data_IF_020922003369
#
_entry.id   IF_020922003369
#
_cell.length_a   1.000
_cell.length_b   1.000
_cell.length_c   1.000
_cell.angle_alpha   90.00
_cell.angle_beta   90.00
_cell.angle_gamma   90.00
#
_symmetry.space_group_name_H-M   'P 1'
#
loop_
_entity.id
_entity.type
_entity.pdbx_description
1 polymer ?
#
# COMPACT_ATOMS: atom_id res chain seq x y z
N UNK A 1 -1.38 7.68 14.28
CA UNK A 1 -1.41 8.94 13.70
C UNK A 1 -0.84 9.29 11.98
N UNK A 2 -1.78 9.55 11.21
CA UNK A 2 -1.57 9.09 9.47
C UNK A 2 -0.24 10.08 9.32
N UNK A 3 0.32 9.66 7.83
CA UNK A 3 1.44 10.76 7.54
C UNK A 3 1.09 11.98 7.20
N UNK A 4 0.23 12.29 6.63
CA UNK A 4 -0.97 13.27 6.04
C UNK A 4 -0.81 14.61 7.34
N UNK A 5 -1.16 14.07 8.61
CA UNK A 5 -1.47 14.78 10.08
C UNK A 5 0.13 14.96 10.71
N UNK A 6 0.96 13.93 10.18
CA UNK A 6 2.90 14.28 11.01
C UNK A 6 3.20 15.29 9.13
N UNK A 7 2.99 15.62 8.17
CA UNK A 7 3.32 16.81 7.32
C UNK A 7 2.59 18.33 7.84
N UNK A 8 1.44 18.12 8.15
CA UNK A 8 1.07 19.68 8.38
C UNK A 8 1.13 20.30 9.88
N UNK A 9 1.66 18.87 10.85
CA UNK A 9 2.27 19.77 11.92
C UNK A 9 3.77 19.51 11.81
N UNK A 10 4.18 19.28 10.82
CA UNK A 10 5.68 19.56 10.64
C UNK A 10 5.81 21.35 9.54
N UNK A 11 5.04 21.22 9.33
CA UNK A 11 4.46 23.06 8.89
C UNK A 11 4.64 22.98 6.92
N UNK A 12 4.66 21.60 6.50
CA UNK A 12 4.30 21.60 5.36
C UNK A 12 3.29 22.09 3.95
N UNK A 13 2.33 22.16 5.01
CA UNK A 13 0.78 22.74 4.28
C UNK A 13 0.05 22.27 4.82
N UNK A 14 -1.10 22.89 4.69
CA UNK A 14 -2.32 22.17 4.86
C UNK A 14 -2.49 20.68 4.04
N UNK A 15 -3.73 19.63 4.56
CA UNK A 15 -3.24 18.38 3.62
C UNK A 15 -4.32 18.25 2.35
N UNK A 16 -4.66 19.79 2.54
CA UNK A 16 -5.51 20.16 0.86
C UNK A 16 -4.62 20.74 -0.29
N UNK A 17 -3.04 20.71 0.21
CA UNK A 17 -2.10 20.81 -0.70
C UNK A 17 -1.04 19.78 -0.64
N UNK A 18 -0.87 18.97 0.52
CA UNK A 18 -0.11 18.17 0.32
C UNK A 18 -0.44 17.14 -0.87
N UNK A 19 0.72 16.30 -1.45
CA UNK A 19 -0.04 15.22 -2.31
C UNK A 19 1.01 14.25 -1.77
N UNK A 20 0.50 12.85 -1.72
CA UNK A 20 1.14 11.97 -1.63
C UNK A 20 1.41 10.83 -2.50
N UNK A 21 2.43 10.42 -2.60
CA UNK A 21 2.54 9.39 -3.71
C UNK A 21 3.33 7.76 -2.77
N UNK A 22 2.92 7.01 -3.41
CA UNK A 22 3.62 5.78 -2.78
C UNK A 22 5.05 5.64 -3.44
N UNK A 23 5.93 4.93 -2.59
CA UNK A 23 7.04 5.17 -2.69
C UNK A 23 7.99 3.99 -3.88
N UNK A 24 6.77 2.77 -4.56
CA UNK A 24 7.40 1.80 -5.00
C UNK A 24 6.81 2.80 -6.58
N UNK A 25 6.27 3.52 -6.65
CA UNK A 25 5.36 4.12 -7.47
C UNK A 25 6.48 5.52 -8.01
N UNK A 26 6.54 6.27 -7.23
CA UNK A 26 7.71 7.39 -7.16
C UNK A 26 9.05 6.73 -7.85
N UNK A 27 9.53 5.77 -7.25
CA UNK A 27 10.67 4.43 -7.70
C UNK A 27 10.81 4.46 -9.41
N UNK A 28 9.82 4.12 -9.63
CA UNK A 28 8.98 3.63 -10.71
C UNK A 28 9.33 4.90 -12.24
N UNK A 29 8.75 5.86 -11.46
CA UNK A 29 9.13 7.22 -12.31
C UNK A 29 10.03 7.47 -12.77
N UNK A 30 11.24 7.21 -11.51
CA UNK A 30 12.52 7.57 -11.62
C UNK A 30 12.70 6.79 -12.97
N UNK A 31 13.00 5.40 -12.45
CA UNK A 31 14.08 4.69 -12.98
C UNK A 31 13.60 3.84 -14.58
N UNK A 32 12.51 4.17 -14.54
CA UNK A 32 12.18 3.77 -16.32
C UNK A 32 12.05 5.43 -17.22
N UNK A 33 12.35 6.10 -16.67
CA UNK A 33 12.95 7.62 -17.06
C UNK A 33 14.77 8.25 -17.47
N UNK A 34 15.20 7.78 -16.06
CA UNK A 34 16.85 8.20 -16.09
C UNK A 34 17.57 7.07 -16.77
N UNK A 35 16.93 5.63 -17.20
CA UNK A 35 17.59 5.04 -17.92
C UNK A 35 17.34 4.50 -19.49
N UNK A 36 18.00 4.58 -20.41
CA UNK A 36 17.51 3.71 -21.61
C UNK A 36 17.15 2.38 -20.74
N UNK A 37 16.01 1.80 -20.61
CA UNK A 37 15.48 0.80 -20.34
C UNK A 37 16.35 -0.36 -20.39
N UNK A 38 16.86 -1.34 -19.62
CA UNK A 38 17.34 -2.52 -19.70
C UNK A 38 16.78 -3.36 -20.77
N UNK A 39 16.67 -2.90 -21.76
CA UNK A 39 15.21 -3.87 -22.84
C UNK A 39 14.41 -3.68 -22.65
N UNK A 40 14.05 -2.74 -21.40
CA UNK A 40 12.66 -2.80 -21.31
C UNK A 40 11.21 -1.98 -22.65
N UNK A 41 10.27 -2.88 -22.70
CA UNK A 41 9.52 -2.30 -23.73
C UNK A 41 8.28 -2.80 -23.57
N UNK A 42 7.27 -1.71 -24.04
CA UNK A 42 5.61 -1.53 -23.43
C UNK A 42 5.46 -3.11 -23.65
N UNK A 43 4.53 -3.34 -23.09
CA UNK A 43 4.02 -5.23 -22.34
C UNK A 43 4.35 -5.29 -21.75
N UNK A 44 5.88 -4.96 -21.54
CA UNK A 44 6.77 -5.75 -20.41
C UNK A 44 6.19 -5.17 -18.70
N UNK A 45 6.39 -6.61 -17.87
CA UNK A 45 5.90 -6.39 -16.94
C UNK A 45 7.33 -6.53 -15.60
N UNK A 46 6.93 -5.65 -14.69
CA UNK A 46 7.87 -5.34 -13.74
C UNK A 46 7.71 -5.35 -12.17
N UNK A 47 8.38 -6.07 -11.60
CA UNK A 47 8.38 -5.37 -9.84
C UNK A 47 9.34 -4.60 -9.56
N UNK A 48 8.90 -3.43 -8.58
CA UNK A 48 9.70 -2.77 -8.17
C UNK A 48 9.78 -3.20 -6.88
N UNK A 49 10.57 -3.33 -6.25
CA UNK A 49 11.01 -3.76 -4.72
C UNK A 49 11.78 -2.47 -4.09
N UNK A 50 10.97 -1.77 -3.14
CA UNK A 50 11.96 -0.87 -2.02
C UNK A 50 12.12 -1.42 -1.10
N UNK A 51 13.83 -1.81 -1.15
CA UNK A 51 14.11 -2.19 0.19
C UNK A 51 14.70 -1.21 0.86
N UNK A 52 13.92 -0.63 1.96
CA UNK A 52 14.43 0.04 3.16
C UNK A 52 15.12 -0.29 4.24
N UNK A 53 15.04 0.67 5.32
CA UNK A 53 15.61 0.41 6.78
C UNK A 53 14.58 -0.58 7.25
N UNK A 54 13.78 0.00 7.75
CA UNK A 54 12.45 -0.55 8.39
C UNK A 54 11.58 -1.80 7.16
N UNK A 55 10.87 -0.84 6.30
CA UNK A 55 9.49 -1.97 5.72
C UNK A 55 10.80 -2.80 4.27
N UNK A 56 10.47 -3.27 3.40
CA UNK A 56 10.20 -3.83 1.96
C UNK A 56 8.99 -3.70 1.77
N UNK A 57 8.80 -2.81 0.42
CA UNK A 57 7.45 -2.98 -0.58
C UNK A 57 8.11 -2.94 -1.47
N UNK A 58 6.87 -3.46 -2.20
CA UNK A 58 6.56 -3.98 -3.15
C UNK A 58 5.43 -3.54 -4.48
N UNK A 59 5.42 -3.61 -5.41
CA UNK A 59 4.54 -3.36 -6.18
C UNK A 59 4.81 -3.97 -8.05
N UNK A 60 4.04 -4.32 -8.59
CA UNK A 60 4.12 -5.00 -10.12
C UNK A 60 3.81 -4.45 -10.90
N UNK A 61 4.18 -3.74 -12.02
CA UNK A 61 3.56 -2.80 -12.99
C UNK A 61 3.64 -3.43 -14.47
N UNK A 62 2.76 -3.36 -15.34
CA UNK A 62 3.28 -3.56 -16.74
C UNK A 62 3.25 -2.56 -17.51
N UNK A 63 3.58 -1.98 -18.34
CA UNK A 63 4.76 -0.78 -18.70
C UNK A 63 3.39 -0.89 -20.57
N UNK A 64 2.93 0.37 -20.11
CA UNK A 64 1.81 0.80 -21.33
C UNK A 64 2.26 1.67 -21.88
N UNK A 65 3.14 2.73 -21.42
CA UNK A 65 3.78 3.84 -22.62
C UNK A 65 4.91 3.87 -21.68
N UNK A 66 6.04 4.42 -22.73
CA UNK A 66 7.05 5.29 -21.82
C UNK A 66 7.74 6.77 -22.21
N UNK A 67 7.43 6.95 -23.25
CA UNK A 67 7.48 8.32 -24.06
C UNK A 67 5.83 8.37 -24.76
N UNK A 68 5.67 9.85 -25.11
CA UNK A 68 6.21 11.14 -23.95
C UNK A 68 5.53 11.07 -22.65
N UNK A 69 4.45 10.65 -22.55
CA UNK A 69 3.69 10.08 -21.09
C UNK A 69 4.31 8.96 -20.74
N UNK A 70 4.74 8.63 -19.68
CA UNK A 70 4.36 7.60 -19.06
C UNK A 70 3.27 6.73 -18.21
N UNK A 71 2.98 5.55 -18.75
CA UNK A 71 1.66 5.02 -18.17
C UNK A 71 2.21 4.03 -17.71
N UNK A 72 1.62 3.59 -16.64
CA UNK A 72 1.95 2.16 -15.97
C UNK A 72 0.55 1.45 -15.45
N UNK A 73 -0.01 0.25 -15.65
CA UNK A 73 -0.62 -0.52 -14.76
C UNK A 73 -0.62 -1.16 -13.82
N UNK A 74 -1.22 -1.44 -12.89
CA UNK A 74 -0.70 -1.83 -11.82
C UNK A 74 -1.69 -4.03 -11.98
N UNK A 75 -0.44 -4.39 -12.03
CA UNK A 75 -0.69 -5.81 -12.11
C UNK A 75 -0.79 -6.66 -11.11
N UNK A 76 -0.36 -6.58 -9.87
CA UNK A 76 -0.59 -7.17 -8.57
C UNK A 76 -1.20 -6.07 -7.66
N UNK A 77 -1.53 -6.32 -6.84
CA UNK A 77 -1.65 -5.28 -5.33
C UNK A 77 -0.54 -5.75 -4.91
N UNK A 78 0.06 -3.66 -4.50
CA UNK A 78 1.68 -3.85 -3.84
C UNK A 78 1.06 -4.98 -2.37
N UNK A 79 2.67 -5.32 -2.39
CA UNK A 79 2.56 -6.15 -0.69
C UNK A 79 3.82 -5.11 -0.22
N UNK A 80 3.96 -5.49 1.36
CA UNK A 80 4.70 -5.22 2.13
C UNK A 80 5.35 -5.76 3.65
N UNK A 81 6.62 -5.97 3.87
CA UNK A 81 6.76 -6.50 5.25
C UNK A 81 7.79 -5.79 6.11
N UNK A 82 7.88 -5.77 7.42
CA UNK A 82 8.53 -5.47 8.20
C UNK A 82 10.15 -6.42 8.02
N UNK A 83 10.36 -6.04 7.22
CA UNK A 83 11.89 -7.27 6.95
C UNK A 83 12.89 -6.16 6.44
N UNK A 84 12.86 -4.88 6.58
CA UNK A 84 14.55 -4.03 6.25
C UNK A 84 15.44 -4.30 6.84
N UNK A 85 16.61 -3.42 6.05
CA UNK A 85 18.15 -3.90 6.52
C UNK A 85 18.30 -3.46 8.26
N UNK A 86 17.48 -2.79 9.27
CA UNK A 86 17.38 -2.48 10.99
C UNK A 86 17.19 -3.80 11.10
N UNK A 87 16.57 -5.05 10.58
CA UNK A 87 16.68 -6.09 11.50
C UNK A 87 17.68 -6.83 11.31
N UNK A 88 18.43 -6.67 10.13
CA UNK A 88 20.45 -7.12 10.19
C UNK A 88 21.10 -6.52 11.24
N UNK A 89 20.40 -5.58 11.68
CA UNK A 89 21.48 -4.46 12.89
C UNK A 89 20.73 -5.76 14.16
N UNK A 90 19.88 -5.91 14.23
CA UNK A 90 19.11 -6.34 15.50
C UNK A 90 19.86 -7.93 15.63
N UNK A 91 20.12 -8.53 14.89
CA UNK A 91 20.45 -10.29 15.05
C UNK A 91 22.02 -10.16 15.20
N UNK A 92 22.66 -8.75 14.13
CA UNK A 92 24.11 -8.44 14.34
C UNK A 92 24.43 -8.28 15.87
N UNK A 93 23.37 -7.56 16.78
CA UNK A 93 23.61 -7.11 18.24
C UNK A 93 23.53 -8.54 18.75
N UNK A 94 22.27 -8.58 18.61
CA UNK A 94 22.06 -10.11 19.65
C UNK A 94 22.93 -11.45 19.04
N UNK A 95 23.92 -11.55 18.55
CA UNK A 95 24.98 -12.44 18.37
C UNK A 95 26.02 -11.59 19.07
N UNK A 96 26.20 -10.65 19.26
CA UNK A 96 27.50 -9.89 20.01
C UNK A 96 26.87 -9.90 21.56
N UNK A 97 25.75 -9.74 22.22
CA UNK A 97 25.51 -10.36 23.20
C UNK A 97 25.61 -11.17 23.93
N UNK A 98 25.19 -12.34 23.05
CA UNK A 98 25.01 -14.08 23.20
C UNK A 98 26.43 -14.42 23.29
N UNK A 99 27.60 -14.32 22.71
CA UNK A 99 28.96 -14.08 22.76
C UNK A 99 29.62 -13.51 23.57
N UNK A 100 29.36 -12.35 24.11
CA UNK A 100 30.33 -10.88 24.45
C UNK A 100 29.91 -10.36 25.73
N UNK A 101 28.77 -10.67 25.97
CA UNK A 101 27.69 -9.92 27.14
C UNK A 101 28.22 -10.34 28.60
N UNK A 102 29.11 -11.38 28.76
CA UNK A 102 29.32 -12.52 29.81
C UNK A 102 31.00 -11.82 30.35
N UNK A 103 31.49 -11.31 29.06
CA UNK A 103 32.90 -11.10 29.22
C UNK A 103 33.89 -9.73 30.05
N UNK A 104 34.20 -9.85 30.82
CA UNK A 104 34.85 -8.69 31.08
C UNK A 104 35.21 -7.73 29.75
N UNK A 105 34.77 -6.46 30.40
CA UNK A 105 35.11 -5.21 29.47
C UNK A 105 34.14 -4.86 27.88
N UNK A 106 32.95 -6.10 28.31
CA UNK A 106 31.82 -5.72 27.54
C UNK A 106 31.13 -4.39 28.03
N UNK A 107 30.83 -3.59 27.20
CA UNK A 107 29.92 -2.39 27.43
C UNK A 107 29.45 -1.62 26.26
N UNK A 108 28.30 -0.54 26.77
CA UNK A 108 27.82 -0.08 25.87
C UNK A 108 28.85 0.87 24.50
N UNK A 109 29.96 1.21 24.75
CA UNK A 109 30.83 1.63 23.90
C UNK A 109 31.38 1.13 23.08
N UNK A 110 31.62 -0.60 23.60
CA UNK A 110 32.32 -1.41 22.67
C UNK A 110 31.38 -2.04 21.43
N UNK A 111 30.23 -2.13 22.28
CA UNK A 111 29.19 -2.48 20.93
C UNK A 111 28.68 -1.41 20.46
N UNK A 112 28.44 -0.61 20.56
CA UNK A 112 28.42 1.14 19.76
C UNK A 112 29.52 0.92 18.29
N UNK A 113 30.49 0.85 18.74
CA UNK A 113 31.88 0.66 18.03
C UNK A 113 31.58 -0.40 16.68
N UNK A 114 31.25 -1.76 17.38
CA UNK A 114 31.07 -2.92 16.75
C UNK A 114 30.23 -2.62 15.82
N UNK A 115 28.81 -2.26 16.28
CA UNK A 115 27.63 -1.68 15.67
C UNK A 115 27.79 -0.85 14.27
N UNK A 116 28.60 0.18 14.41
CA UNK A 116 28.86 1.47 14.03
C UNK A 116 29.58 0.49 12.75
N UNK A 117 30.67 -0.20 12.99
CA UNK A 117 31.61 -1.14 11.57
C UNK A 117 30.55 -1.26 11.00
N UNK A 118 29.63 -2.60 11.37
CA UNK A 118 28.50 -3.01 10.70
C UNK A 118 27.97 -2.50 10.07
N UNK A 119 26.94 -1.32 10.36
CA UNK A 119 26.21 -0.83 9.84
C UNK A 119 26.76 0.42 8.40
N UNK A 120 28.05 0.78 8.78
CA UNK A 120 28.91 1.65 7.68
C UNK A 120 29.62 1.06 6.84
N UNK A 121 30.18 -0.66 7.06
CA UNK A 121 30.89 -1.50 6.26
C UNK A 121 30.47 -2.50 5.70
N UNK A 122 30.23 -3.68 6.80
CA UNK A 122 30.27 -4.86 6.52
C UNK A 122 28.54 -4.86 6.26
N UNK A 123 27.88 -4.78 6.76
CA UNK A 123 26.05 -4.91 6.02
C UNK A 123 26.54 -4.47 5.11
N UNK A 124 27.14 -3.38 4.00
CA UNK A 124 26.96 -2.61 3.05
C UNK A 124 27.76 -3.04 1.84
N UNK A 125 28.70 -4.07 2.31
CA UNK A 125 29.91 -4.23 1.36
C UNK A 125 30.00 -5.74 0.85
N UNK A 126 28.93 -6.75 2.58
CA UNK A 126 28.78 -8.16 2.13
C UNK A 126 28.30 -8.69 0.71
N UNK A 127 28.97 -9.68 0.40
CA UNK A 127 27.99 -9.86 -1.48
C UNK A 127 27.92 -11.65 -1.25
N UNK A 128 27.65 -11.49 0.22
CA UNK A 128 27.36 -13.34 0.30
C UNK A 128 28.18 -14.53 0.17
N UNK A 129 29.79 -13.71 0.12
CA UNK A 129 31.09 -14.80 -0.25
C UNK A 129 31.23 -15.57 1.64
N UNK A 130 31.24 -16.95 1.66
CA UNK A 130 31.43 -17.56 2.93
C UNK A 130 32.83 -17.48 3.31
N UNK A 131 33.91 -16.94 2.07
CA UNK A 131 34.55 -16.38 2.75
C UNK A 131 35.22 -15.25 3.21
N UNK A 132 34.64 -14.05 3.09
CA UNK A 132 34.87 -13.13 3.31
C UNK A 132 34.89 -12.84 4.66
N UNK A 133 35.16 -12.74 5.51
CA UNK A 133 35.50 -12.52 7.40
C UNK A 133 35.82 -10.77 7.48
N UNK A 134 35.03 -10.71 8.44
CA UNK A 134 34.59 -8.99 8.90
C UNK A 134 35.36 -9.08 10.42
N UNK A 135 36.48 -8.09 10.39
CA UNK A 135 36.78 -7.70 11.71
C UNK A 135 36.29 -6.82 12.68
N UNK A 136 35.25 -6.68 13.82
CA UNK A 136 34.53 -5.80 14.75
C UNK A 136 35.54 -5.26 15.72
N UNK A 137 35.60 -4.30 15.77
CA UNK A 137 36.03 -3.52 17.00
C UNK A 137 36.00 -3.60 18.27
N UNK A 138 36.48 -4.39 19.21
CA UNK A 138 35.53 -4.66 20.65
C UNK A 138 36.83 -4.40 21.78
N UNK A 139 37.09 -3.27 21.75
CA UNK A 139 38.47 -2.59 22.33
C UNK A 139 38.24 -2.97 23.65
N UNK A 140 37.40 -3.25 24.97
CA UNK A 140 36.79 -3.77 26.39
C UNK A 140 37.81 -5.05 26.53
N UNK A 141 37.34 -5.91 25.42
CA UNK A 141 37.74 -7.78 25.81
C UNK A 141 38.64 -7.93 25.57
N UNK A 142 39.32 -8.96 26.49
CA UNK A 142 41.09 -9.06 26.09
C UNK A 142 40.70 -10.73 25.02
N UNK A 143 42.10 -10.16 24.71
CA UNK A 143 42.23 -11.56 23.55
C UNK A 143 41.81 -13.06 24.12
N UNK A 144 41.37 -13.56 23.39
CA UNK A 144 40.70 -15.20 23.05
C UNK A 144 41.07 -15.43 21.84
N UNK A 145 41.67 -16.98 21.56
CA UNK A 145 41.48 -17.77 20.32
C UNK A 145 40.05 -18.71 20.59
N UNK A 146 39.67 -18.84 21.59
CA UNK A 146 38.47 -19.78 21.77
C UNK A 146 36.88 -19.22 20.90
N UNK A 147 36.78 -17.76 21.82
CA UNK A 147 36.18 -16.73 21.22
C UNK A 147 36.67 -15.71 20.05
N UNK A 148 37.50 -16.20 19.71
CA UNK A 148 37.72 -15.49 17.92
C UNK A 148 37.84 -13.98 18.29
N UNK A 149 38.60 -13.19 19.42
CA UNK A 149 39.20 -11.78 19.49
C UNK A 149 40.25 -11.70 19.38
N UNK A 150 41.02 -10.86 18.80
CA UNK A 150 42.55 -10.93 18.58
C UNK A 150 43.15 -9.60 18.53
N UNK A 151 43.94 -8.26 18.94
CA UNK A 151 43.96 -7.28 19.18
C UNK A 151 42.86 -6.44 18.68
N UNK A 152 42.06 -6.23 20.38
CA UNK A 152 41.10 -5.52 20.24
C UNK A 152 39.60 -5.96 19.21
N UNK A 153 39.56 -7.08 18.56
CA UNK A 153 38.83 -7.27 17.50
C UNK A 153 38.22 -8.74 17.12
N UNK A 154 36.88 -9.00 17.31
CA UNK A 154 35.97 -9.86 17.36
C UNK A 154 36.06 -10.56 15.95
N UNK A 155 36.24 -11.65 15.13
CA UNK A 155 36.28 -11.85 13.98
C UNK A 155 34.47 -12.70 14.01
N UNK A 156 34.03 -12.21 13.02
CA UNK A 156 32.78 -12.72 12.72
C UNK A 156 33.26 -13.26 10.68
N UNK A 157 33.07 -14.87 11.14
CA UNK A 157 33.00 -15.89 9.58
C UNK A 157 32.51 -15.04 8.35
N UNK A 158 32.25 -15.17 7.39
CA UNK A 158 31.55 -15.00 5.82
C UNK A 158 30.71 -15.49 6.20
N UNK A 159 30.43 -17.30 6.81
CA UNK A 159 29.27 -17.95 7.65
C UNK A 159 27.99 -17.24 8.40
N UNK A 160 29.13 -16.95 9.22
CA UNK A 160 28.34 -16.42 10.29
C UNK A 160 27.63 -15.06 9.87
N UNK A 161 28.15 -14.37 8.74
CA UNK A 161 27.62 -12.97 7.91
C UNK A 161 26.57 -13.48 6.91
N UNK A 162 26.94 -14.96 6.25
CA UNK A 162 25.59 -15.61 5.71
C UNK A 162 23.73 -15.64 6.84
N UNK A 163 24.48 -16.19 8.13
CA UNK A 163 23.04 -16.92 8.47
C UNK A 163 22.68 -15.63 9.77
N UNK A 164 22.80 -14.02 9.60
CA UNK A 164 22.34 -12.87 9.65
C UNK A 164 21.45 -12.34 8.74
N UNK A 165 21.85 -12.59 7.36
CA UNK A 165 21.14 -12.27 6.22
C UNK A 165 20.28 -13.00 5.94
N UNK A 166 20.45 -14.37 5.65
CA UNK A 166 19.07 -15.39 5.40
C UNK A 166 18.06 -15.59 5.63
N UNK A 167 17.53 -14.96 6.85
CA UNK A 167 16.23 -14.95 7.25
C UNK A 167 15.46 -13.79 6.65
N UNK A 168 16.50 -12.44 6.40
CA UNK A 168 15.79 -11.48 5.83
C UNK A 168 15.48 -11.68 4.45
N UNK A 169 16.69 -12.25 3.79
CA UNK A 169 16.18 -12.19 2.36
C UNK A 169 15.53 -13.30 1.55
N UNK A 170 14.89 -14.51 2.43
CA UNK A 170 14.30 -15.38 2.55
C UNK A 170 12.36 -14.85 2.62
N UNK A 171 12.51 -13.57 3.58
CA UNK A 171 11.31 -12.15 3.75
C UNK A 171 10.93 -11.92 2.69
N UNK A 172 12.22 -11.35 1.70
CA UNK A 172 12.15 -10.47 0.87
C UNK A 172 11.81 -11.45 -0.49
N UNK A 173 12.26 -12.72 -0.42
CA UNK A 173 12.27 -13.80 -1.67
C UNK A 173 10.89 -13.85 -1.76
N UNK A 174 9.70 -14.19 -0.52
CA UNK A 174 8.59 -14.80 -0.53
C UNK A 174 7.82 -13.77 -1.20
N UNK A 175 8.12 -12.36 -0.57
CA UNK A 175 7.52 -11.11 -1.11
C UNK A 175 7.26 -11.18 -2.70
N UNK A 176 8.46 -11.23 -2.92
CA UNK A 176 8.62 -11.01 -5.03
C UNK A 176 7.73 -12.13 -5.29
N UNK A 177 8.22 -13.60 -4.90
CA UNK A 177 7.51 -14.75 -5.65
C UNK A 177 6.03 -14.16 -5.43
N UNK A 178 5.38 -13.97 -4.62
CA UNK A 178 4.24 -14.04 -4.44
C UNK A 178 3.14 -12.63 -5.43
N UNK A 179 4.23 -11.90 -6.07
CA UNK A 179 4.00 -10.45 -6.84
C UNK A 179 4.26 -11.21 -8.46
N UNK A 180 5.23 -11.48 -8.18
CA UNK A 180 5.29 -12.69 -9.71
C UNK A 180 4.15 -13.80 -10.09
N UNK A 181 3.28 -14.74 -9.09
CA UNK A 181 2.54 -15.67 -9.13
C UNK A 181 1.43 -14.52 -8.80
N UNK A 182 0.93 -13.29 -8.07
CA UNK A 182 -0.18 -12.64 -8.46
C UNK A 182 -0.01 -11.82 -9.98
N UNK A 183 1.10 -11.40 -10.55
CA UNK A 183 0.95 -11.31 -11.73
C UNK A 183 0.22 -11.92 -12.72
N UNK A 184 -0.71 -11.79 -13.80
CA UNK A 184 -0.96 -12.27 -15.02
C UNK A 184 -0.37 -12.41 -15.91
N UNK A 185 0.66 -11.30 -15.80
CA UNK A 185 1.67 -11.44 -16.56
C UNK A 185 3.22 -12.22 -16.50
N UNK A 186 3.67 -12.66 -17.55
CA UNK A 186 5.69 -13.06 -17.61
C UNK A 186 6.17 -11.67 -16.85
N UNK A 187 6.46 -11.38 -15.38
CA UNK A 187 7.59 -10.67 -15.25
C UNK A 187 8.56 -10.86 -15.83
N UNK A 188 9.39 -9.49 -16.06
CA UNK A 188 10.77 -9.18 -16.95
C UNK A 188 11.99 -8.89 -16.45
N UNK A 189 11.89 -8.02 -15.23
CA UNK A 189 12.95 -7.48 -14.33
C UNK A 189 12.25 -7.32 -13.08
N UNK A 190 13.15 -7.39 -11.71
CA UNK A 190 12.81 -6.93 -10.52
C UNK A 190 13.91 -6.17 -10.27
N UNK A 191 13.58 -4.36 -10.15
CA UNK A 191 14.25 -3.46 -9.58
C UNK A 191 14.23 -3.30 -8.29
N UNK A 192 15.12 -2.93 -7.64
CA UNK A 192 15.40 -2.99 -6.05
C UNK A 192 15.88 -1.60 -6.12
N UNK A 193 15.46 -0.82 -5.03
CA UNK A 193 15.55 0.25 -4.47
C UNK A 193 15.96 0.37 -3.07
N UNK A 194 15.76 1.35 -2.45
CA UNK A 194 15.63 1.89 -1.11
C UNK A 194 17.40 1.74 -0.57
N UNK A 195 17.96 1.91 0.15
CA UNK A 195 19.35 1.60 1.06
C UNK A 195 19.85 0.26 1.13
N UNK A 196 19.27 -0.55 1.59
CA UNK A 196 18.62 -2.03 1.28
C UNK A 196 19.11 -3.20 -0.10
N UNK A 197 18.47 -2.06 -0.89
CA UNK A 197 17.90 -2.38 -2.31
C UNK A 197 19.52 -2.82 -3.08
N UNK A 198 20.63 -1.47 -2.42
CA UNK A 198 21.83 -1.71 -2.91
C UNK A 198 22.82 -2.60 -2.23
N UNK A 199 22.00 -3.24 -1.46
CA UNK A 199 22.99 -4.85 -0.77
C UNK A 199 23.76 -5.75 -2.12
N UNK A 200 25.05 -5.87 -1.97
CA UNK A 200 25.39 -6.64 -3.19
C UNK A 200 24.96 -8.34 -3.16
N UNK A 201 24.79 -8.56 -1.65
CA UNK A 201 24.48 -9.65 -1.33
C UNK A 201 23.03 -10.12 -1.90
N UNK A 202 21.54 -8.99 -1.36
CA UNK A 202 20.64 -8.97 -1.39
C UNK A 202 19.85 -9.59 -3.12
N UNK A 203 20.93 -8.48 -3.96
CA UNK A 203 21.08 -8.80 -5.49
C UNK A 203 21.47 -9.82 -6.15
N UNK A 204 22.30 -10.62 -5.30
CA UNK A 204 22.82 -11.97 -6.00
C UNK A 204 22.34 -12.67 -5.46
N UNK A 205 21.35 -12.75 -3.95
CA UNK A 205 20.24 -13.68 -4.03
C UNK A 205 19.54 -14.01 -4.63
N UNK A 206 18.86 -12.79 -5.13
CA UNK A 206 17.65 -13.23 -5.63
C UNK A 206 17.66 -13.05 -7.23
N UNK A 207 18.61 -12.79 -7.78
CA UNK A 207 19.40 -13.43 -9.36
C UNK A 207 19.51 -15.08 -9.03
N UNK A 208 19.71 -15.44 -7.85
CA UNK A 208 19.81 -17.34 -7.63
C UNK A 208 18.53 -17.72 -7.81
N UNK A 209 17.65 -17.21 -7.32
CA UNK A 209 16.09 -17.58 -6.29
C UNK A 209 15.39 -17.70 -7.96
N UNK A 210 15.42 -16.42 -8.65
CA UNK A 210 14.51 -15.88 -10.01
C UNK A 210 15.15 -17.13 -11.08
N UNK A 211 13.84 -17.37 -12.22
CA UNK A 211 14.41 -17.57 -13.44
C UNK A 211 15.32 -16.56 -14.20
N UNK A 212 16.67 -16.82 -14.55
CA UNK A 212 17.48 -16.38 -15.66
C UNK A 212 17.05 -15.41 -16.79
N UNK A 213 15.55 -15.98 -16.62
CA UNK A 213 14.75 -14.77 -18.14
C UNK A 213 14.24 -13.20 -16.80
N UNK A 214 14.58 -13.02 -15.93
CA UNK A 214 13.74 -12.37 -14.88
C UNK A 214 14.92 -11.68 -14.24
N UNK A 215 15.28 -10.47 -14.77
CA UNK A 215 16.60 -9.65 -14.57
C UNK A 215 16.92 -8.68 -13.13
N UNK A 216 17.09 -8.98 -12.25
CA UNK A 216 17.40 -8.19 -11.50
C UNK A 216 18.43 -6.95 -11.43
N UNK A 217 17.86 -5.95 -11.31
CA UNK A 217 18.46 -4.81 -11.54
C UNK A 217 18.35 -3.97 -9.87
N UNK A 218 19.37 -3.28 -9.79
CA UNK A 218 19.91 -2.14 -8.69
C UNK A 218 20.08 -1.01 -9.13
N UNK A 219 19.31 0.13 -9.60
CA UNK A 219 19.76 1.15 -10.44
C UNK A 219 20.74 2.12 -9.39
N UNK A 220 21.44 2.38 -10.07
CA UNK A 220 22.76 3.27 -9.39
C UNK A 220 22.22 4.43 -8.41
N UNK A 221 21.33 4.78 -8.80
CA UNK A 221 20.44 6.23 -7.79
C UNK A 221 19.44 5.81 -7.08
N UNK A 222 19.11 4.14 -7.01
CA UNK A 222 18.23 3.58 -6.39
C UNK A 222 17.82 3.86 -4.87
N UNK A 223 18.90 4.62 -4.16
CA UNK A 223 18.61 4.88 -2.92
C UNK A 223 17.95 6.42 -2.68
N UNK A 224 17.98 6.94 -3.69
CA UNK A 224 17.47 8.23 -4.07
C UNK A 224 16.16 8.39 -4.99
N UNK A 225 15.45 7.16 -5.77
CA UNK A 225 14.70 6.98 -6.80
C UNK A 225 13.42 7.47 -6.30
N UNK A 226 12.82 7.23 -5.01
CA UNK A 226 11.72 7.38 -4.83
C UNK A 226 11.68 9.28 -4.53
N UNK A 227 12.54 10.16 -3.81
CA UNK A 227 12.60 11.37 -3.55
C UNK A 227 12.54 11.91 -4.80
N UNK A 228 13.52 11.48 -6.24
CA UNK A 228 13.38 12.21 -7.37
C UNK A 228 12.21 11.63 -8.17
N UNK A 229 11.70 10.34 -7.83
CA UNK A 229 10.71 10.47 -8.27
C UNK A 229 9.38 11.11 -7.86
N UNK A 230 8.97 11.48 -6.69
CA UNK A 230 7.94 12.13 -5.87
C UNK A 230 8.08 13.64 -6.43
N UNK A 231 9.70 14.26 -6.98
CA UNK A 231 9.97 15.76 -7.12
C UNK A 231 8.97 15.90 -8.89
N UNK A 232 9.50 14.23 -9.78
CA UNK A 232 8.99 14.36 -10.89
C UNK A 232 7.61 14.28 -11.35
N UNK A 233 6.95 13.37 -10.49
CA UNK A 233 5.47 13.30 -10.67
C UNK A 233 5.23 14.53 -9.99
N UNK A 234 5.01 15.26 -9.15
CA UNK A 234 5.02 16.85 -8.74
C UNK A 234 5.08 18.02 -9.97
N UNK A 235 6.33 17.89 -10.74
CA UNK A 235 6.60 18.62 -11.44
C UNK A 235 5.80 18.05 -12.75
N UNK A 236 5.52 17.19 -12.95
CA UNK A 236 4.66 16.55 -14.44
C UNK A 236 3.20 17.25 -14.21
N UNK A 237 2.72 17.13 -12.92
CA UNK A 237 1.83 17.61 -12.80
C UNK A 237 1.12 18.78 -12.34
N UNK A 238 1.84 19.90 -12.14
CA UNK A 238 2.05 21.12 -12.38
C UNK A 238 2.59 22.25 -13.74
N UNK A 239 3.29 21.42 -14.51
CA UNK A 239 3.48 21.85 -15.61
C UNK A 239 2.58 21.76 -16.95
N UNK A 240 2.34 22.43 -17.32
CA UNK A 240 1.22 22.17 -18.80
C UNK A 240 2.02 21.31 -19.82
N UNK A 241 3.76 22.11 -20.27
CA UNK A 241 4.41 21.33 -21.21
C UNK A 241 5.11 20.15 -20.46
N UNK A 242 5.23 19.55 -19.21
CA UNK A 242 6.01 18.47 -18.54
C UNK A 242 5.55 17.80 -19.40
N UNK A 243 6.32 16.25 -19.09
CA UNK A 243 5.81 14.84 -19.73
C UNK A 243 5.33 14.47 -18.23
N UNK A 244 4.01 14.44 -18.28
CA UNK A 244 2.89 13.72 -17.63
C UNK A 244 3.48 11.82 -16.73
N UNK A 245 2.70 11.55 -15.77
CA UNK A 245 3.46 10.26 -15.45
C UNK A 245 1.64 9.90 -14.91
N UNK A 246 1.30 8.55 -15.23
CA UNK A 246 0.20 8.14 -14.94
C UNK A 246 0.39 6.60 -14.73
N UNK A 247 -0.58 6.24 -13.50
CA UNK A 247 -1.23 4.82 -13.68
C UNK A 247 -2.47 4.98 -13.80
N UNK A 248 -2.25 4.25 -14.60
CA UNK A 248 -3.37 3.88 -15.31
C UNK A 248 -4.90 3.32 -14.57
N UNK A 249 -4.10 2.56 -13.99
CA UNK A 249 -4.86 1.52 -13.40
C UNK A 249 -4.89 0.36 -12.28
N UNK A 250 -5.13 0.57 -11.22
CA UNK A 250 -4.86 0.10 -10.06
C UNK A 250 -5.67 -1.12 -9.88
N UNK A 251 -4.81 -2.25 -9.04
CA UNK A 251 -5.55 -2.93 -8.37
C UNK A 251 -6.32 -2.82 -7.46
N UNK A 252 -7.33 -3.20 -7.01
CA UNK A 252 -8.59 -2.99 -5.53
C UNK A 252 -7.84 -3.68 -4.58
N UNK A 253 -7.21 -2.98 -3.31
CA UNK A 253 -6.76 -3.79 -2.57
C UNK A 253 -7.49 -4.82 -1.36
N UNK A 254 -8.93 -3.84 -1.10
CA UNK A 254 -9.88 -4.48 -0.43
C UNK A 254 -11.16 -4.40 -0.84
N UNK A 255 -12.31 -5.27 -0.64
CA UNK A 255 -13.54 -4.95 -1.16
C UNK A 255 -13.97 -3.62 -0.41
N UNK A 256 -14.81 -2.97 -1.03
CA UNK A 256 -15.50 -1.74 -0.67
C UNK A 256 -16.97 -1.77 -0.78
N UNK A 257 -17.54 -1.26 -0.07
CA UNK A 257 -19.32 -1.51 -0.10
C UNK A 257 -20.03 -0.41 0.89
N UNK A 258 -21.31 -0.59 0.55
CA UNK A 258 -22.15 -0.43 1.20
C UNK A 258 -23.31 -0.80 1.67
N UNK A 259 -24.42 -0.95 2.93
CA UNK A 259 -25.45 -1.63 3.27
C UNK A 259 -26.86 -1.03 2.58
N UNK A 260 -26.91 -1.59 1.85
CA UNK A 260 -28.09 -1.49 0.90
C UNK A 260 -29.54 -2.38 1.63
N UNK A 261 -30.71 -1.38 1.50
CA UNK A 261 -31.98 -2.07 1.32
C UNK A 261 -32.54 -2.63 0.16
N UNK A 262 -32.91 -3.56 -0.32
CA UNK A 262 -33.38 -4.66 -1.10
C UNK A 262 -34.64 -5.58 -0.87
N UNK A 263 -35.23 -5.57 -1.95
CA UNK A 263 -36.76 -6.53 -1.89
C UNK A 263 -36.15 -8.14 -1.39
N UNK A 264 -37.02 -8.59 -0.73
CA UNK A 264 -36.59 -9.95 -0.29
C UNK A 264 -36.70 -10.75 -1.53
N UNK A 265 -36.08 -11.17 -1.76
CA UNK A 265 -36.22 -12.76 -2.98
C UNK A 265 -35.92 -13.90 -1.76
N UNK A 266 -36.96 -14.74 -2.15
CA UNK A 266 -37.17 -16.22 -1.75
C UNK A 266 -35.90 -16.88 -2.65
N UNK A 267 -35.25 -18.05 -1.54
CA UNK A 267 -34.35 -19.22 -2.21
C UNK A 267 -32.98 -17.76 -2.36
N UNK A 268 -32.73 -16.62 -2.13
CA UNK A 268 -31.68 -15.89 -2.49
C UNK A 268 -31.18 -15.17 -0.86
N UNK A 269 -32.33 -14.66 -0.38
CA UNK A 269 -31.76 -14.66 0.46
C UNK A 269 -32.31 -15.05 1.96
N UNK A 270 -31.76 -14.55 3.28
CA UNK A 270 -32.44 -15.23 4.25
C UNK A 270 -33.28 -14.54 5.55
N UNK A 271 -34.42 -15.49 5.03
CA UNK A 271 -36.13 -15.51 5.51
C UNK A 271 -35.83 -15.14 7.14
N UNK A 272 -35.17 -15.45 8.19
CA UNK A 272 -34.59 -14.57 9.44
C UNK A 272 -34.51 -13.72 9.14
N UNK A 273 -33.87 -12.74 8.48
CA UNK A 273 -33.40 -11.57 8.44
C UNK A 273 -34.15 -10.48 7.60
N UNK A 274 -34.93 -11.14 6.87
CA UNK A 274 -36.09 -10.02 6.25
C UNK A 274 -37.11 -9.31 7.38
N UNK A 275 -37.14 -8.04 6.69
CA UNK A 275 -38.37 -7.33 7.95
C UNK A 275 -39.58 -6.73 6.89
N UNK A 276 -40.64 -6.00 7.09
CA UNK A 276 -41.49 -5.26 6.34
C UNK A 276 -41.07 -3.69 6.02
N UNK A 277 -40.96 -3.41 5.23
CA UNK A 277 -40.83 -1.84 4.53
C UNK A 277 -42.19 -1.50 3.98
N UNK A 278 -42.87 -0.87 5.53
CA UNK A 278 -44.38 0.24 5.22
C UNK A 278 -44.75 0.69 3.94
N UNK A 279 -43.34 1.53 3.56
CA UNK A 279 -43.76 2.55 2.30
C UNK A 279 -43.68 1.69 1.29
N UNK A 280 -43.00 0.64 0.81
CA UNK A 280 -42.92 -0.07 0.00
C UNK A 280 -44.06 -1.23 -0.24
N UNK A 281 -44.63 -1.47 1.22
CA UNK A 281 -45.55 -2.65 0.78
C UNK A 281 -45.31 -4.74 0.71
N UNK A 282 -44.29 -4.28 1.22
CA UNK A 282 -43.25 -5.53 0.78
C UNK A 282 -41.90 -6.12 1.71
N UNK A 283 -41.66 -7.40 1.83
CA UNK A 283 -40.50 -7.78 2.52
C UNK A 283 -39.40 -7.53 1.95
N UNK A 284 -38.44 -6.90 2.58
CA UNK A 284 -37.04 -5.96 2.57
C UNK A 284 -36.10 -6.70 3.21
N UNK A 285 -34.69 -6.41 2.62
CA UNK A 285 -33.95 -6.88 3.72
C UNK A 285 -32.47 -6.40 3.76
N UNK A 286 -31.41 -6.18 4.53
CA UNK A 286 -30.63 -5.40 4.36
C UNK A 286 -29.06 -6.43 3.89
N UNK A 287 -28.31 -5.83 2.94
CA UNK A 287 -27.44 -6.71 2.69
C UNK A 287 -26.23 -5.74 1.99
N UNK A 288 -24.92 -6.06 2.09
CA UNK A 288 -23.84 -5.88 1.48
C UNK A 288 -23.86 -5.83 -0.11
N UNK A 289 -23.86 -3.96 -0.33
CA UNK A 289 -23.66 -3.86 -1.71
C UNK A 289 -21.98 -3.48 -1.85
N UNK A 290 -21.46 -4.57 -2.57
CA UNK A 290 -19.83 -4.28 -2.92
C UNK A 290 -19.99 -3.62 -4.88
N UNK A 291 -19.43 -2.71 -4.09
CA UNK A 291 -19.14 -1.86 -5.98
C UNK A 291 -17.81 -1.62 -6.37
N UNK A 292 -16.67 -2.28 -5.50
CA UNK A 292 -15.57 -2.77 -5.53
C UNK A 292 -14.76 -3.90 -5.41
N UNK A 293 -14.39 -5.45 -5.96
CA UNK A 293 -14.10 -6.36 -5.33
C UNK A 293 -12.55 -6.16 -5.44
N UNK A 294 -12.01 -7.19 -4.38
CA UNK A 294 -10.69 -7.19 -4.67
C UNK A 294 -9.63 -7.71 -5.66
N UNK A 295 -9.00 -6.48 -6.15
CA UNK A 295 -8.58 -7.53 -7.60
C UNK A 295 -9.24 -6.87 -8.89
N UNK A 296 -10.06 -6.02 -8.46
CA UNK A 296 -10.73 -5.45 -9.85
C UNK A 296 -9.70 -4.30 -9.94
N UNK A 297 -10.04 -3.89 -11.37
CA UNK A 297 -9.13 -2.94 -12.02
C UNK A 297 -9.66 -1.35 -11.94
N UNK A 298 -9.16 -0.59 -11.26
CA UNK A 298 -9.76 0.94 -10.81
C UNK A 298 -8.90 1.75 -11.62
N UNK A 299 -9.49 2.39 -12.58
CA UNK A 299 -8.58 3.76 -13.51
C UNK A 299 -8.21 4.59 -12.49
N UNK A 300 -7.53 5.30 -12.11
CA UNK A 300 -6.79 6.15 -11.79
C UNK A 300 -7.70 7.81 -11.74
N UNK A 301 -7.92 8.58 -10.78
CA UNK A 301 -9.12 9.87 -11.03
C UNK A 301 -10.17 9.38 -11.60
N UNK A 302 -10.83 8.17 -12.03
CA UNK A 302 -12.31 8.23 -12.45
C UNK A 302 -12.91 7.66 -11.58
N UNK A 303 -14.01 8.57 -11.31
CA UNK A 303 -15.32 8.43 -10.71
C UNK A 303 -15.91 6.61 -10.90
N UNK A 304 -16.11 5.98 -9.52
CA UNK A 304 -16.97 4.81 -10.05
C UNK A 304 -17.90 5.24 -9.35
N UNK A 305 -19.15 5.38 -10.28
CA UNK A 305 -20.63 6.13 -10.12
C UNK A 305 -21.38 5.12 -9.17
N UNK A 306 -22.19 5.17 -8.38
CA UNK A 306 -23.14 4.24 -7.36
C UNK A 306 -24.47 5.22 -7.02
N UNK A 307 -25.53 4.51 -7.70
CA UNK A 307 -26.81 5.24 -7.33
C UNK A 307 -27.60 4.62 -6.53
N UNK A 308 -28.02 5.19 -5.23
CA UNK A 308 -28.43 5.24 -3.91
C UNK A 308 -29.76 5.93 -3.44
N UNK A 309 -30.86 5.15 -3.10
CA UNK A 309 -31.77 6.04 -2.47
C UNK A 309 -32.01 5.90 -1.04
N UNK A 310 -32.92 6.97 -0.44
CA UNK A 310 -33.09 7.61 1.29
C UNK A 310 -34.69 7.82 1.21
N UNK A 311 -35.67 7.12 2.11
CA UNK A 311 -36.54 7.65 2.34
C UNK A 311 -36.74 8.07 3.73
N UNK A 312 -37.78 9.04 4.09
CA UNK A 312 -38.19 9.41 5.72
C UNK A 312 -39.34 10.22 5.43
N UNK A 313 -40.00 9.76 6.61
CA UNK A 313 -41.71 10.59 6.99
C UNK A 313 -41.87 11.88 6.82
N UNK A 314 -43.01 12.41 6.09
CA UNK A 314 -42.83 13.51 6.58
C UNK A 314 -42.83 14.36 7.53
N UNK A 315 -43.56 13.32 7.99
CA UNK A 315 -43.75 13.78 9.37
C UNK A 315 -42.79 14.33 10.39
N UNK A 316 -42.02 13.18 9.85
CA UNK A 316 -40.18 13.87 10.80
C UNK A 316 -39.55 14.96 10.10
N UNK A 317 -40.10 15.45 9.07
CA UNK A 317 -39.52 16.44 8.44
C UNK A 317 -38.78 16.37 6.95
N UNK A 318 -38.11 17.31 6.76
CA UNK A 318 -37.19 17.34 5.51
C UNK A 318 -35.86 16.38 6.06
N UNK A 319 -35.28 15.96 5.12
CA UNK A 319 -33.73 15.83 5.22
C UNK A 319 -33.22 17.00 5.54
N UNK A 320 -32.04 16.83 6.99
CA UNK A 320 -30.90 17.48 7.25
C UNK A 320 -29.59 17.22 6.80
N UNK A 321 -29.35 15.65 6.69
CA UNK A 321 -28.21 15.60 6.23
C UNK A 321 -28.34 13.72 5.54
N UNK A 322 -27.68 13.77 4.56
CA UNK A 322 -27.41 11.88 4.45
C UNK A 322 -26.31 11.50 4.97
N UNK A 323 -26.41 10.87 6.18
CA UNK A 323 -25.51 9.65 6.66
C UNK A 323 -25.33 8.72 5.66
N UNK A 324 -24.12 8.26 5.27
CA UNK A 324 -23.50 7.17 4.15
C UNK A 324 -22.17 6.73 5.09
N UNK A 325 -22.34 5.15 5.23
CA UNK A 325 -21.25 4.49 6.11
C UNK A 325 -20.63 3.52 4.76
N UNK A 326 -19.66 4.04 4.48
CA UNK A 326 -18.59 2.68 3.43
C UNK A 326 -17.79 1.87 4.27
N UNK A 327 -18.01 0.43 4.03
CA UNK A 327 -17.42 -0.52 4.47
C UNK A 327 -16.20 -1.01 3.60
N UNK A 328 -15.31 -1.53 4.58
CA UNK A 328 -14.19 -2.37 3.53
C UNK A 328 -14.42 -3.61 4.30
N UNK A 329 -13.82 -4.78 3.48
CA UNK A 329 -13.16 -6.34 3.87
C UNK A 329 -12.55 -6.77 3.11
N UNK A 330 -10.99 -7.12 3.86
CA UNK A 330 -9.77 -7.91 3.54
C UNK A 330 -10.04 -9.37 3.59
N UNK A 331 -10.03 -9.93 1.75
CA UNK A 331 -10.16 -11.23 2.19
C UNK A 331 -9.09 -12.12 0.79
N UNK A 332 -8.76 -12.88 0.97
CA UNK A 332 -8.09 -13.46 0.10
C UNK A 332 -9.03 -13.55 -1.53
N UNK A 333 -7.49 -13.06 -2.74
CA UNK A 333 -8.16 -12.87 -3.49
C UNK A 333 -8.89 -14.16 -4.50
N UNK A 334 -10.13 -13.63 -5.22
CA UNK A 334 -10.93 -14.69 -5.63
C UNK A 334 -12.12 -14.85 -4.68
N UNK A 335 -11.89 -15.23 -3.95
CA UNK A 335 -12.99 -15.15 -3.01
C UNK A 335 -14.30 -14.18 -3.02
N UNK A 336 -15.43 -14.89 -3.11
CA UNK A 336 -16.37 -13.97 -3.42
C UNK A 336 -16.83 -13.47 -1.63
N UNK A 337 -17.00 -11.80 -1.75
CA UNK A 337 -17.51 -10.88 -0.49
C UNK A 337 -18.73 -11.67 0.34
N UNK A 338 -19.07 -11.74 1.69
CA UNK A 338 -20.37 -12.01 1.56
C UNK A 338 -21.56 -11.11 1.59
N UNK A 339 -22.39 -11.64 1.22
CA UNK A 339 -23.93 -10.75 1.01
C UNK A 339 -23.99 -10.19 2.57
N UNK A 340 -24.38 -10.74 3.56
CA UNK A 340 -24.70 -9.72 4.75
C UNK A 340 -23.27 -9.32 5.40
N UNK A 341 -23.55 -8.26 6.36
CA UNK A 341 -22.49 -7.68 7.00
C UNK A 341 -22.24 -8.52 8.31
N UNK A 342 -20.89 -9.07 8.53
CA UNK A 342 -20.64 -9.74 9.38
C UNK A 342 -19.09 -8.77 10.16
N UNK A 343 -18.52 -10.03 11.49
CA UNK A 343 -17.58 -9.26 12.32
C UNK A 343 -16.22 -8.93 11.49
N UNK A 344 -16.19 -9.25 10.20
CA UNK A 344 -14.98 -9.15 9.56
C UNK A 344 -14.75 -7.94 8.63
N UNK A 345 -15.99 -7.54 8.42
CA UNK A 345 -16.47 -6.42 7.58
C UNK A 345 -16.22 -4.78 8.49
N UNK A 346 -15.20 -4.53 8.39
CA UNK A 346 -14.81 -2.84 8.65
C UNK A 346 -15.39 -1.59 8.36
N UNK A 347 -15.66 -0.77 8.93
CA UNK A 347 -15.71 0.67 8.73
C UNK A 347 -14.91 1.34 8.05
N UNK A 348 -15.29 2.18 7.00
CA UNK A 348 -13.90 2.02 5.85
C UNK A 348 -13.82 3.96 6.12
N UNK A 349 -15.00 4.26 5.83
CA UNK A 349 -15.58 6.24 5.62
C UNK A 349 -17.15 6.62 6.64
N UNK A 350 -16.89 7.57 6.50
CA UNK A 350 -18.25 8.06 7.12
C UNK A 350 -18.61 9.17 6.60
N UNK A 351 -20.04 9.62 5.21
CA UNK A 351 -19.55 10.56 4.40
C UNK A 351 -21.22 11.23 5.03
N UNK A 352 -21.70 12.63 5.54
CA UNK A 352 -22.60 13.28 5.89
C UNK A 352 -22.65 14.65 5.51
N UNK A 353 -22.73 14.87 4.55
CA UNK A 353 -22.90 16.07 3.72
C UNK A 353 -24.66 16.59 4.55
N UNK A 354 -23.94 18.01 5.27
CA UNK A 354 -25.54 18.75 5.03
C UNK A 354 -25.84 19.07 3.85
N UNK A 355 -27.20 18.34 4.10
CA UNK A 355 -28.14 19.44 3.06
C UNK A 355 -29.00 20.39 3.08
N UNK A 356 -27.99 21.61 3.13
CA UNK A 356 -28.81 22.97 3.82
C UNK A 356 -28.88 23.94 2.40
N UNK A 357 -28.41 23.07 1.26
CA UNK A 357 -28.16 23.97 0.06
C UNK A 357 -28.88 23.44 -0.42
N UNK A 358 -29.79 22.14 -0.24
CA UNK A 358 -31.07 21.85 -1.16
C UNK A 358 -32.56 22.56 -0.52
N UNK A 359 -33.09 23.15 -1.03
CA UNK A 359 -34.64 24.05 -0.73
C UNK A 359 -35.28 22.71 -0.58
N UNK A 360 -35.45 22.64 0.69
CA UNK A 360 -36.27 21.72 1.74
C UNK A 360 -37.75 21.11 0.29
N UNK A 361 -38.35 22.47 0.04
CA UNK A 361 -39.73 22.52 -0.75
C UNK A 361 -39.12 21.50 -2.23
N UNK A 362 -37.68 21.65 -2.36
CA UNK A 362 -37.83 20.78 -3.59
C UNK A 362 -37.70 19.28 -3.67
N UNK A 363 -37.05 18.89 -2.54
CA UNK A 363 -37.26 17.41 -1.97
C UNK A 363 -38.36 16.44 -2.39
N UNK A 364 -37.87 15.60 -3.54
CA UNK A 364 -39.15 14.86 -4.08
C UNK A 364 -40.20 14.40 -2.70
N UNK A 365 -41.65 14.54 -2.62
CA UNK A 365 -42.39 13.19 -1.91
C UNK A 365 -43.12 12.59 -2.66
N UNK A 366 -43.14 11.32 -2.03
CA UNK A 366 -44.03 9.87 -2.75
C UNK A 366 -44.79 9.22 -1.55
N UNK A 367 -46.01 8.97 -1.94
CA UNK A 367 -46.87 7.99 -1.13
C UNK A 367 -46.35 7.11 -0.87
N UNK A 368 -46.24 6.57 0.27
CA UNK A 368 -46.10 4.94 0.41
C UNK A 368 -47.33 4.17 0.28
N UNK A 369 -47.04 2.79 0.25
CA UNK A 369 -47.94 1.70 0.29
C UNK A 369 -49.05 1.64 1.51
N UNK A 370 -48.60 2.33 2.48
CA UNK A 370 -48.98 2.70 3.84
C UNK A 370 -50.08 3.23 3.93
N UNK A 371 -50.12 4.41 2.49
CA UNK A 371 -50.67 6.10 2.39
C UNK A 371 -50.33 7.06 3.06
N UNK A 372 -48.76 6.58 3.55
CA UNK A 372 -48.09 7.99 4.50
C UNK A 372 -47.25 8.29 3.10
N UNK A 373 -46.90 9.82 3.66
CA UNK A 373 -45.97 10.63 2.45
C UNK A 373 -44.59 10.54 3.11
N UNK A 374 -43.40 10.31 1.72
CA UNK A 374 -42.35 10.35 2.19
C UNK A 374 -41.31 11.16 1.16
N UNK A 375 -40.72 11.71 2.09
CA UNK A 375 -39.66 12.13 1.04
C UNK A 375 -38.99 11.16 0.76
N UNK A 376 -38.28 11.33 -0.25
CA UNK A 376 -37.39 10.41 -0.89
C UNK A 376 -36.07 11.21 -1.89
N UNK A 377 -35.07 10.61 -1.54
CA UNK A 377 -33.91 11.50 -2.24
C UNK A 377 -33.65 10.13 -3.06
N UNK A 378 -33.41 10.35 -4.41
CA UNK A 378 -32.03 9.58 -5.17
C UNK A 378 -30.80 10.26 -5.36
N UNK A 379 -29.03 9.84 -4.97
CA UNK A 379 -28.66 10.40 -5.12
C UNK A 379 -27.14 9.38 -5.39
N UNK A 380 -26.01 10.01 -6.06
CA UNK A 380 -25.19 9.08 -6.41
C UNK A 380 -23.71 9.54 -5.27
N UNK A 381 -23.43 8.03 -5.07
CA UNK A 381 -22.28 8.29 -4.70
C UNK A 381 -21.16 7.68 -5.31
N UNK A 382 -19.69 8.81 -5.68
CA UNK A 382 -18.71 8.68 -6.81
C UNK A 382 -17.46 8.53 -5.67
N UNK A 383 -16.89 7.02 -6.18
CA UNK A 383 -15.51 7.12 -5.50
C UNK A 383 -14.92 7.44 -6.78
N UNK A 384 -13.58 8.14 -6.36
CA UNK A 384 -12.51 7.80 -6.93
C UNK A 384 -11.48 7.72 -6.44
N UNK A 385 -10.37 7.02 -6.80
CA UNK A 385 -9.14 6.27 -6.35
C UNK A 385 -7.97 6.90 -6.97
N UNK A 386 -7.06 7.36 -6.03
CA UNK A 386 -5.79 8.16 -5.99
C UNK A 386 -4.56 7.20 -5.69
N UNK A 387 -3.04 7.15 -5.88
CA UNK A 387 -2.23 6.72 -5.45
C UNK A 387 -1.76 6.08 -4.22
N UNK A 388 -2.39 7.06 -3.02
CA UNK A 388 -2.37 6.54 -1.76
C UNK A 388 -3.78 6.82 -0.68
N UNK A 389 -4.98 7.53 -1.97
CA UNK A 389 -6.15 7.75 -1.13
C UNK A 389 -7.03 7.43 -1.51
N UNK A 390 -8.43 7.27 -1.49
CA UNK A 390 -9.51 7.65 -1.72
C UNK A 390 -10.85 9.00 -1.59
N UNK A 391 -11.27 9.37 -2.29
CA UNK A 391 -12.32 9.94 -2.19
C UNK A 391 -13.72 10.00 -2.35
N UNK A 392 -14.63 10.08 -1.53
CA UNK A 392 -16.24 9.38 -1.84
C UNK A 392 -16.83 11.06 -1.81
N UNK A 393 -17.53 11.02 -2.66
CA UNK A 393 -18.52 12.37 -2.83
C UNK A 393 -19.75 12.32 -3.32
N UNK A 394 -20.82 12.90 -2.26
CA UNK A 394 -22.49 13.13 -2.85
C UNK A 394 -22.80 13.53 -3.33
N UNK A 395 -23.34 13.31 -4.69
CA UNK A 395 -23.79 13.79 -5.84
C UNK A 395 -25.48 13.92 -5.80
N UNK A 396 -26.16 14.64 -5.78
CA UNK A 396 -27.57 14.99 -5.76
C UNK A 396 -27.81 16.14 -7.04
N UNK A 397 -28.77 16.12 -8.22
CA UNK A 397 -29.26 16.55 -9.17
C UNK A 397 -27.71 17.21 -10.08
N UNK A 398 -26.96 16.41 -10.15
CA UNK A 398 -25.67 16.79 -10.91
C UNK A 398 -24.87 17.72 -9.50
N UNK A 399 -25.25 17.99 -8.69
CA UNK A 399 -24.23 18.82 -7.91
C UNK A 399 -23.74 17.86 -6.42
N UNK A 400 -22.35 18.69 -6.30
CA UNK A 400 -21.53 17.87 -5.36
C UNK A 400 -21.86 18.63 -3.73
N UNK A 401 -22.19 17.90 -2.90
CA UNK A 401 -22.69 18.56 -1.62
C UNK A 401 -21.79 18.19 -0.41
N UNK A 402 -20.60 17.16 -0.46
CA UNK A 402 -19.72 17.15 0.35
C UNK A 402 -18.94 15.95 0.06
N UNK A 403 -17.49 15.86 0.45
CA UNK A 403 -16.76 14.58 0.23
C UNK A 403 -16.09 14.31 1.77
N UNK A 404 -15.57 12.67 1.59
CA UNK A 404 -14.90 12.18 2.60
C UNK A 404 -13.63 12.01 1.74
N UNK A 405 -12.52 11.73 2.38
CA UNK A 405 -10.97 11.40 2.01
C UNK A 405 -10.80 10.00 3.10
N UNK A 406 -10.43 9.18 2.78
CA UNK A 406 -9.74 7.84 3.35
C UNK A 406 -8.89 7.30 2.71
N UNK A 407 -7.89 7.02 3.56
CA UNK A 407 -6.46 6.10 3.11
C UNK A 407 -6.92 4.66 2.19
N UNK A 408 -6.08 4.74 0.68
CA UNK A 408 -5.96 4.01 0.34
C UNK A 408 -4.59 3.16 0.37
N UNK A 409 -4.63 2.22 1.05
CA UNK A 409 -3.28 1.37 1.33
C UNK A 409 -4.10 -0.05 2.41
#
# INVERSE_FOLDING_TARGET
MTTMSCAEKAGFGEASKVRIVSEPEAAAIHSLRASSPHGLEVGNTIVLCDAGGGTVDLITFTIIELSPNMRLKEEAPGTGSLCGSTFLNRRFEEMLDDRLSSLPGWDRDTLDEAMHRFETVAKRTFSGNADDDFMFPVPGIADSQEIGVRRGRFRVTGQEMQQLFLPILRDIEDLVEDQIETSAAQVKAIFLFGGFGQSPYLRTYLRQCFSPEVEVIAPVDGWTAVVRGALTKTLGEISDTGAKNFVDSRKARENYGMICSTEFISKVHDAKKKYWNAKEGKFYIDVMCWFVCKGDDIEEAKAIETRWSRSQLVEEGPFNSIRVTLYKLDKPMGEKPPMYFNRDVKKHATLEPTLSQIEKSRIPTCRGADGELYYTILFQIHAVYYSAHCEYTLWYEDHEYGSVKADYV
#
